data_IF_517167547578
#
_entry.id   IF_517167547578
#
_cell.length_a   1.000
_cell.length_b   1.000
_cell.length_c   1.000
_cell.angle_alpha   90.00
_cell.angle_beta   90.00
_cell.angle_gamma   90.00
#
_symmetry.space_group_name_H-M   'P 1'
#
loop_
_entity.id
_entity.type
_entity.pdbx_description
1 polymer ?
#
# COMPACT_ATOMS: atom_id res chain seq x y z
N UNK A 1 -10.84 -18.82 -19.71
CA UNK A 1 -11.09 -19.72 -19.08
C UNK A 1 -10.05 -20.43 -17.74
N UNK A 2 -8.66 -20.52 -18.29
CA UNK A 2 -7.65 -21.60 -17.66
C UNK A 2 -7.18 -20.82 -16.86
N UNK A 3 -6.90 -19.46 -16.84
CA UNK A 3 -6.16 -18.26 -16.00
C UNK A 3 -6.48 -18.08 -14.35
N UNK A 4 -8.03 -18.40 -14.60
CA UNK A 4 -8.40 -18.20 -13.30
C UNK A 4 -8.64 -19.47 -12.13
N UNK A 5 -8.26 -20.36 -12.71
CA UNK A 5 -8.19 -21.77 -11.98
C UNK A 5 -6.61 -21.86 -11.13
N UNK A 6 -5.48 -20.55 -11.68
CA UNK A 6 -4.08 -20.76 -11.51
C UNK A 6 -3.96 -19.88 -9.97
N UNK A 7 -4.63 -18.73 -9.84
CA UNK A 7 -4.82 -18.10 -9.18
C UNK A 7 -5.40 -18.40 -7.70
N UNK A 8 -6.58 -19.15 -7.57
CA UNK A 8 -7.59 -19.42 -6.45
C UNK A 8 -6.41 -20.80 -5.85
N UNK A 9 -5.43 -21.71 -6.88
CA UNK A 9 -4.34 -22.33 -6.18
C UNK A 9 -3.48 -21.90 -5.17
N UNK A 10 -2.64 -20.74 -6.01
CA UNK A 10 -1.81 -20.35 -4.94
C UNK A 10 -2.26 -20.01 -3.29
N UNK A 11 -3.32 -19.01 -3.27
CA UNK A 11 -3.64 -18.89 -2.47
C UNK A 11 -4.08 -19.85 -1.44
N UNK A 12 -5.18 -20.40 -2.22
CA UNK A 12 -5.04 -22.09 -1.58
C UNK A 12 -3.74 -22.77 -0.75
N UNK A 13 -2.35 -22.69 -1.54
CA UNK A 13 -1.48 -23.17 -0.92
C UNK A 13 -1.02 -22.32 0.45
N UNK A 14 -0.98 -20.94 0.10
CA UNK A 14 -0.18 -19.97 1.63
C UNK A 14 -1.33 -20.37 2.41
N UNK A 15 -2.52 -20.39 2.63
CA UNK A 15 -3.71 -21.03 3.90
C UNK A 15 -3.52 -22.55 4.23
N UNK A 16 -2.70 -23.35 3.07
CA UNK A 16 -2.52 -24.99 3.31
C UNK A 16 -0.94 -24.38 4.53
N UNK A 17 0.02 -23.89 4.13
CA UNK A 17 1.42 -23.80 5.00
C UNK A 17 0.53 -23.34 6.35
N UNK A 18 -0.48 -22.51 6.92
CA UNK A 18 -0.60 -21.68 7.73
C UNK A 18 -1.60 -23.30 8.59
N UNK A 19 -1.82 -24.59 8.47
CA UNK A 19 -1.92 -25.77 8.86
C UNK A 19 -0.70 -26.15 10.14
N UNK A 20 0.61 -26.16 9.72
CA UNK A 20 1.71 -25.76 10.49
C UNK A 20 2.14 -25.04 11.85
N UNK A 21 1.26 -24.15 11.73
CA UNK A 21 1.28 -23.25 12.94
C UNK A 21 0.88 -23.31 14.07
N UNK A 22 0.38 -24.87 14.38
CA UNK A 22 -0.05 -25.38 15.86
C UNK A 22 1.07 -25.66 16.30
N UNK A 23 2.12 -25.64 16.02
CA UNK A 23 3.35 -26.02 17.06
C UNK A 23 4.30 -25.02 17.77
N UNK A 24 4.07 -23.77 17.15
CA UNK A 24 4.14 -22.77 17.95
C UNK A 24 3.75 -22.19 18.94
N UNK A 25 2.20 -22.75 19.24
CA UNK A 25 1.49 -22.20 20.44
C UNK A 25 2.46 -22.91 21.73
N UNK A 26 3.50 -23.33 21.77
CA UNK A 26 4.36 -23.81 23.15
C UNK A 26 4.57 -22.63 23.92
N UNK A 27 5.45 -21.28 22.97
CA UNK A 27 5.82 -20.05 23.18
C UNK A 27 4.74 -18.80 23.38
N UNK A 28 3.63 -18.92 23.20
CA UNK A 28 2.76 -18.66 23.76
C UNK A 28 2.49 -18.46 25.19
N UNK A 29 2.55 -20.24 25.37
CA UNK A 29 2.20 -20.41 26.99
C UNK A 29 3.35 -20.02 28.00
N UNK A 30 4.66 -19.74 27.51
CA UNK A 30 5.82 -19.84 28.10
C UNK A 30 6.06 -17.92 28.40
N UNK A 31 6.05 -17.41 27.20
CA UNK A 31 5.15 -16.28 27.58
C UNK A 31 4.73 -15.40 28.99
N UNK A 32 3.11 -15.98 28.80
CA UNK A 32 2.05 -15.72 29.93
C UNK A 32 2.75 -16.17 31.34
N UNK A 33 3.42 -17.41 31.42
CA UNK A 33 3.68 -17.65 32.61
C UNK A 33 5.05 -17.36 33.80
N UNK A 34 5.78 -16.61 32.81
CA UNK A 34 6.94 -15.83 33.48
C UNK A 34 6.48 -14.23 33.65
N UNK A 35 4.95 -13.82 33.52
CA UNK A 35 4.99 -12.40 34.12
C UNK A 35 3.63 -12.84 35.76
N UNK A 36 3.76 -13.98 35.71
CA UNK A 36 2.67 -14.28 37.18
C UNK A 36 3.85 -14.63 38.34
N UNK A 37 5.05 -14.03 37.68
CA UNK A 37 5.50 -14.41 39.43
C UNK A 37 5.98 -13.42 39.58
N UNK A 38 4.92 -12.96 40.66
CA UNK A 38 5.53 -12.01 42.01
C UNK A 38 6.72 -11.58 42.37
N UNK A 39 7.86 -10.58 41.81
CA UNK A 39 8.89 -10.43 42.53
C UNK A 39 8.86 -9.68 43.72
N UNK A 40 9.22 -11.03 44.63
CA UNK A 40 9.48 -11.10 45.94
C UNK A 40 11.56 -10.67 46.08
N UNK A 41 11.31 -9.64 46.44
CA UNK A 41 12.81 -9.05 46.39
C UNK A 41 14.16 -10.11 47.12
N UNK A 42 14.39 -11.05 46.50
CA UNK A 42 15.55 -11.25 46.87
C UNK A 42 16.51 -12.23 46.05
N UNK A 43 16.11 -12.14 44.69
CA UNK A 43 17.21 -12.48 43.54
C UNK A 43 18.21 -11.47 42.82
N UNK A 44 18.14 -10.23 43.39
CA UNK A 44 18.91 -9.31 42.79
C UNK A 44 20.29 -9.01 43.21
N UNK A 45 20.63 -10.35 44.15
CA UNK A 45 22.21 -10.15 44.57
C UNK A 45 23.68 -10.93 43.88
N UNK A 46 22.91 -11.79 43.02
CA UNK A 46 24.09 -12.96 41.82
C UNK A 46 24.18 -12.60 40.81
N UNK A 47 24.28 -11.44 40.21
CA UNK A 47 25.02 -11.58 39.21
C UNK A 47 26.06 -10.92 38.89
N UNK A 48 27.55 -11.35 38.35
CA UNK A 48 28.70 -11.21 38.65
C UNK A 48 29.18 -10.20 37.79
N UNK A 49 29.60 -8.59 38.49
CA UNK A 49 29.84 -7.86 38.19
C UNK A 49 31.63 -8.16 37.28
N UNK A 50 30.98 -8.34 35.74
CA UNK A 50 32.05 -8.59 34.84
C UNK A 50 31.23 -8.05 33.25
N UNK A 51 31.50 -6.78 33.47
CA UNK A 51 31.56 -5.75 32.09
C UNK A 51 31.89 -4.25 32.46
N UNK A 52 33.16 -4.17 32.89
CA UNK A 52 33.88 -2.65 32.42
C UNK A 52 33.47 -1.78 31.68
N UNK A 53 33.51 -0.55 31.83
CA UNK A 53 33.83 0.52 30.84
C UNK A 53 32.61 0.85 29.66
N UNK A 54 31.72 1.21 29.67
CA UNK A 54 31.02 3.03 29.19
C UNK A 54 31.55 2.98 27.84
N UNK A 55 32.17 1.78 27.14
CA UNK A 55 32.83 2.67 25.75
C UNK A 55 31.89 1.69 24.77
N UNK A 56 30.75 0.77 24.63
CA UNK A 56 30.30 0.20 23.28
C UNK A 56 29.21 0.93 22.86
N UNK A 57 28.56 1.75 23.99
CA UNK A 57 27.94 2.79 23.05
C UNK A 57 27.66 3.47 21.53
N UNK A 58 29.18 3.87 21.92
CA UNK A 58 29.86 4.83 21.28
C UNK A 58 30.14 4.49 19.49
N UNK A 59 30.08 2.61 19.24
CA UNK A 59 30.29 2.28 18.35
C UNK A 59 29.23 1.68 17.15
N UNK A 60 27.99 1.62 18.01
CA UNK A 60 26.42 1.46 16.92
C UNK A 60 26.50 2.98 16.59
N UNK A 61 26.36 4.07 16.57
CA UNK A 61 25.75 5.20 16.27
C UNK A 61 26.52 5.95 15.00
N UNK A 62 27.74 5.16 14.27
CA UNK A 62 28.90 6.49 13.36
C UNK A 62 28.28 5.74 11.83
N UNK A 63 26.97 4.98 11.20
CA UNK A 63 26.63 4.58 10.61
C UNK A 63 25.19 5.09 9.85
N UNK A 64 24.32 5.29 11.04
CA UNK A 64 23.22 6.46 10.94
C UNK A 64 23.58 7.43 10.55
N UNK A 65 23.24 7.60 9.23
CA UNK A 65 23.18 8.72 8.23
C UNK A 65 21.79 9.78 9.09
N UNK A 66 21.93 10.66 9.73
CA UNK A 66 20.87 11.22 10.07
C UNK A 66 19.67 11.53 8.81
N UNK A 67 19.11 10.56 8.93
CA UNK A 67 17.50 11.22 7.93
C UNK A 67 17.09 12.26 8.05
N UNK A 68 17.58 12.95 7.32
CA UNK A 68 17.24 14.85 7.97
C UNK A 68 15.78 14.70 7.56
N UNK A 69 14.66 14.03 8.49
CA UNK A 69 13.56 14.62 8.19
C UNK A 69 13.35 16.10 8.45
N UNK A 70 13.19 17.00 7.20
CA UNK A 70 12.95 18.67 7.20
C UNK A 70 11.84 18.51 7.91
N UNK A 71 11.40 19.70 8.72
CA UNK A 71 10.01 19.48 9.65
C UNK A 71 9.50 20.44 8.21
N UNK A 72 8.04 19.94 7.30
CA UNK A 72 7.53 20.79 6.38
C UNK A 72 6.94 21.55 7.11
N UNK A 73 8.01 23.01 6.01
CA UNK A 73 8.05 24.49 6.46
C UNK A 73 6.16 25.11 6.37
N UNK A 74 4.90 24.16 6.08
CA UNK A 74 3.80 24.19 5.76
C UNK A 74 2.78 23.33 6.86
N UNK A 75 2.07 24.61 7.49
CA UNK A 75 0.60 24.43 8.16
C UNK A 75 0.05 23.00 7.49
N UNK A 76 0.67 21.82 7.08
CA UNK A 76 0.11 20.52 7.16
C UNK A 76 -0.80 20.35 8.70
N UNK A 77 -1.76 19.71 8.63
CA UNK A 77 -1.69 18.94 9.89
C UNK A 77 -1.37 17.21 9.44
N UNK A 78 -0.09 17.42 10.61
CA UNK A 78 0.62 15.86 10.71
C UNK A 78 -1.19 14.77 11.35
N UNK A 79 -1.00 13.91 10.43
CA UNK A 79 -2.29 13.29 10.80
C UNK A 79 -1.23 11.48 11.14
N UNK A 80 -0.01 12.10 10.59
CA UNK A 80 0.55 10.55 10.56
C UNK A 80 1.82 11.22 11.33
N UNK A 81 2.50 9.92 12.19
CA UNK A 81 3.34 9.65 12.85
C UNK A 81 4.42 9.06 11.82
N UNK A 82 5.25 9.71 11.32
CA UNK A 82 5.92 9.24 10.15
C UNK A 82 7.07 8.11 10.56
N UNK A 83 7.90 9.14 11.89
CA UNK A 83 8.64 8.50 12.88
C UNK A 83 8.92 7.03 12.69
N UNK A 84 7.32 6.93 13.38
CA UNK A 84 6.76 5.90 14.43
C UNK A 84 6.69 4.36 13.12
N UNK A 85 5.88 5.25 11.83
CA UNK A 85 6.11 4.00 10.79
C UNK A 85 7.52 3.76 10.36
N UNK A 86 7.75 4.46 9.98
CA UNK A 86 9.26 4.00 9.66
C UNK A 86 9.94 3.01 10.76
N UNK A 87 10.25 3.34 12.10
CA UNK A 87 10.68 2.01 13.33
C UNK A 87 9.43 1.00 13.16
N UNK A 88 7.89 0.95 12.37
CA UNK A 88 7.52 -0.30 12.24
C UNK A 88 7.61 -0.93 10.95
N UNK A 89 8.19 -0.55 10.34
CA UNK A 89 8.77 -0.92 9.20
C UNK A 89 10.03 -1.65 9.61
N UNK A 90 10.89 -1.11 9.68
CA UNK A 90 11.96 -1.77 10.43
C UNK A 90 11.98 -2.64 10.54
N UNK A 91 11.39 -2.82 12.04
CA UNK A 91 10.74 -3.59 13.15
C UNK A 91 10.10 -5.32 12.01
N UNK A 92 8.88 -4.68 11.00
CA UNK A 92 8.64 -5.42 10.72
C UNK A 92 9.88 -6.21 9.53
N UNK A 93 10.33 -5.69 8.74
CA UNK A 93 11.34 -6.14 8.06
C UNK A 93 12.82 -7.32 8.52
N UNK A 94 13.24 -6.96 9.87
CA UNK A 94 13.84 -7.64 10.93
C UNK A 94 13.10 -8.63 11.40
N UNK A 95 11.73 -9.04 11.42
CA UNK A 95 11.58 -10.37 11.72
C UNK A 95 11.76 -11.53 10.51
N UNK A 96 12.01 -12.65 11.75
CA UNK A 96 12.44 -13.77 10.88
C UNK A 96 11.70 -14.97 9.96
N UNK A 97 10.12 -14.66 10.34
CA UNK A 97 9.25 -14.90 9.33
C UNK A 97 8.12 -14.07 8.79
N UNK A 98 9.18 -12.96 8.29
CA UNK A 98 8.41 -11.75 7.41
C UNK A 98 7.66 -11.98 6.21
N UNK A 99 8.12 -13.24 5.85
CA UNK A 99 7.31 -13.81 4.55
C UNK A 99 5.71 -14.14 4.43
N UNK A 100 5.80 -14.76 5.93
CA UNK A 100 4.00 -15.26 6.09
C UNK A 100 3.17 -13.89 6.09
N UNK A 101 3.86 -12.96 6.22
CA UNK A 101 2.85 -11.90 6.25
C UNK A 101 2.65 -10.53 4.89
N UNK A 102 3.26 -11.20 4.11
CA UNK A 102 3.54 -10.47 2.35
C UNK A 102 2.18 -10.39 1.47
N UNK A 103 1.19 -12.03 1.76
CA UNK A 103 0.24 -12.48 1.11
C UNK A 103 -0.32 -10.85 0.36
N UNK A 104 -1.11 -9.86 1.67
CA UNK A 104 -2.02 -9.22 1.18
C UNK A 104 -0.96 -8.16 0.01
N UNK A 105 0.28 -7.74 0.38
CA UNK A 105 0.57 -6.91 -0.44
C UNK A 105 1.30 -7.86 -1.64
N UNK A 106 1.55 -8.86 -1.54
CA UNK A 106 1.98 -9.64 -2.60
C UNK A 106 0.54 -9.04 -3.80
N UNK A 107 -0.36 -9.87 -3.62
CA UNK A 107 -1.64 -9.89 -4.15
C UNK A 107 -1.84 -8.57 -5.21
N UNK A 108 -2.21 -7.88 -3.97
CA UNK A 108 -2.24 -6.22 -4.34
C UNK A 108 -1.20 -5.49 -5.73
N UNK A 109 0.32 -6.16 -5.24
CA UNK A 109 1.34 -5.71 -5.86
C UNK A 109 1.34 -6.22 -7.19
N UNK A 110 1.07 -8.21 -7.21
CA UNK A 110 0.36 -8.79 -8.52
C UNK A 110 -0.50 -8.14 -9.33
N UNK A 111 -1.77 -7.86 -8.62
CA UNK A 111 -3.13 -6.94 -9.67
C UNK A 111 -2.55 -5.34 -10.13
N UNK A 112 -1.06 -4.99 -9.13
CA UNK A 112 -0.72 -3.42 -9.93
C UNK A 112 0.14 -3.48 -11.15
N UNK A 113 0.94 -4.61 -10.96
CA UNK A 113 1.98 -4.65 -12.24
C UNK A 113 1.15 -5.51 -13.16
N UNK A 114 0.13 -6.67 -13.05
CA UNK A 114 -0.85 -6.64 -14.25
C UNK A 114 -1.33 -5.33 -15.14
N UNK A 115 -1.92 -4.26 -14.39
CA UNK A 115 -2.08 -3.37 -14.77
C UNK A 115 -1.23 -2.30 -15.61
N UNK A 116 0.13 -2.55 -15.41
CA UNK A 116 1.18 -2.43 -16.05
C UNK A 116 1.25 -2.98 -17.28
N UNK A 117 1.67 -4.00 -17.81
CA UNK A 117 1.21 -5.40 -18.97
C UNK A 117 0.37 -4.50 -20.09
N UNK A 118 -1.00 -4.36 -19.50
CA UNK A 118 -1.86 -3.42 -20.15
C UNK A 118 -1.76 -2.00 -21.19
N UNK A 119 -0.60 -1.56 -20.45
CA UNK A 119 0.26 -0.43 -21.72
C UNK A 119 0.82 -0.92 -22.27
N UNK A 120 0.63 -0.54 -23.93
CA UNK A 120 1.25 -1.57 -24.44
C UNK A 120 2.48 -0.74 -25.31
N UNK A 121 3.52 -0.28 -24.67
CA UNK A 121 4.65 0.44 -23.98
C UNK A 121 5.67 0.34 -23.13
N UNK A 122 7.17 0.27 -23.40
CA UNK A 122 7.89 0.07 -23.09
C UNK A 122 9.01 1.29 -21.76
N UNK A 123 8.55 1.28 -20.83
CA UNK A 123 9.20 2.49 -20.15
C UNK A 123 10.61 2.48 -19.84
N UNK A 124 11.32 3.15 -19.82
CA UNK A 124 13.31 3.71 -19.75
C UNK A 124 13.34 3.28 -18.59
N UNK A 125 12.56 4.32 -18.11
CA UNK A 125 12.59 4.45 -16.42
C UNK A 125 11.45 4.31 -14.94
N UNK A 126 11.48 3.61 -14.52
CA UNK A 126 10.29 3.43 -13.79
C UNK A 126 10.41 3.59 -12.38
N UNK A 127 10.06 4.39 -11.39
CA UNK A 127 10.30 4.45 -9.66
C UNK A 127 9.06 3.74 -9.05
N UNK A 128 9.27 2.59 -7.94
CA UNK A 128 8.33 1.86 -7.43
C UNK A 128 8.56 2.86 -5.81
N UNK A 129 7.76 3.25 -5.08
CA UNK A 129 7.70 4.33 -4.45
C UNK A 129 7.08 3.42 -3.08
N UNK A 130 7.44 3.05 -2.27
CA UNK A 130 7.83 2.40 -1.05
C UNK A 130 7.30 1.41 -1.10
N UNK A 131 8.54 0.45 -1.91
CA UNK A 131 8.70 -0.57 -2.87
C UNK A 131 8.68 -1.42 -1.40
N UNK A 132 8.74 -1.55 -0.50
CA UNK A 132 8.52 -2.93 0.83
C UNK A 132 9.58 -3.90 0.08
N UNK A 133 9.49 -4.90 0.07
CA UNK A 133 9.80 -6.04 -0.60
C UNK A 133 9.97 -6.64 -1.84
N UNK A 134 9.83 -5.58 -2.46
CA UNK A 134 9.59 -5.50 -3.94
C UNK A 134 8.08 -6.13 -4.96
N UNK A 135 7.28 -5.84 -4.22
CA UNK A 135 5.95 -6.27 -3.92
C UNK A 135 5.55 -6.47 -5.81
N UNK A 136 5.68 -5.41 -6.25
CA UNK A 136 5.26 -4.84 -8.03
C UNK A 136 6.65 -5.26 -8.86
N UNK A 137 7.76 -4.70 -7.92
CA UNK A 137 8.73 -5.27 -9.23
C UNK A 137 9.22 -6.84 -9.43
N UNK A 138 8.48 -7.66 -8.26
CA UNK A 138 8.71 -9.25 -8.43
C UNK A 138 7.52 -10.01 -10.05
N UNK A 139 7.28 -8.71 -10.24
CA UNK A 139 6.21 -9.19 -11.43
C UNK A 139 6.36 -8.57 -12.80
N UNK A 140 7.45 -7.17 -12.25
CA UNK A 140 7.77 -6.17 -13.74
C UNK A 140 9.28 -7.30 -14.33
N UNK A 141 8.89 -7.58 -15.48
CA UNK A 141 9.88 -8.14 -16.67
C UNK A 141 10.37 -6.74 -17.64
N UNK A 142 11.76 -7.13 -18.25
CA UNK A 142 12.07 -6.23 -19.17
C UNK A 142 11.72 -6.13 -20.82
N UNK A 143 10.93 -6.57 -20.89
CA UNK A 143 9.56 -6.06 -22.22
C UNK A 143 8.90 -4.61 -21.90
N UNK A 144 8.44 -4.58 -20.12
CA UNK A 144 7.89 -3.58 -19.53
C UNK A 144 8.80 -2.74 -19.19
N UNK A 145 9.82 -2.77 -18.65
CA UNK A 145 10.44 -2.03 -17.59
C UNK A 145 11.81 -2.07 -18.15
N UNK A 146 12.96 -1.42 -18.80
CA UNK A 146 14.12 -1.34 -18.40
C UNK A 146 14.79 -0.93 -17.33
N UNK A 147 14.64 0.29 -16.80
CA UNK A 147 15.46 0.26 -15.65
C UNK A 147 14.27 0.26 -14.56
N UNK A 148 14.55 0.15 -13.25
CA UNK A 148 13.98 0.45 -12.29
C UNK A 148 14.35 0.79 -11.01
N UNK A 149 13.83 1.92 -10.21
CA UNK A 149 14.52 2.24 -8.97
C UNK A 149 13.58 1.88 -8.21
N UNK A 150 13.77 1.29 -6.91
CA UNK A 150 13.15 0.99 -5.74
C UNK A 150 13.15 1.69 -4.75
N UNK A 151 12.37 2.17 -4.44
CA UNK A 151 12.17 2.80 -3.16
C UNK A 151 11.58 2.85 -1.94
N UNK A 152 12.41 2.89 -0.96
CA UNK A 152 11.40 2.75 0.57
C UNK A 152 12.46 3.68 1.46
N UNK A 153 11.67 4.52 2.46
CA UNK A 153 12.05 4.77 3.97
C UNK A 153 13.17 3.78 4.52
N UNK A 154 12.45 2.84 5.04
CA UNK A 154 12.97 1.55 5.68
C UNK A 154 14.31 0.77 4.20
N UNK A 155 15.97 1.34 4.86
CA UNK A 155 16.91 0.59 4.40
C UNK A 155 17.28 -0.80 4.44
N UNK A 156 16.67 -1.30 5.89
CA UNK A 156 16.55 -3.08 5.75
C UNK A 156 15.57 -3.32 5.14
N UNK A 157 14.54 -2.78 4.50
CA UNK A 157 13.52 -3.87 3.31
C UNK A 157 14.50 -3.41 2.06
N UNK A 158 15.24 -2.67 1.48
CA UNK A 158 15.81 -2.50 -0.06
C UNK A 158 16.76 -3.58 0.22
N UNK A 159 17.48 -3.47 1.43
CA UNK A 159 18.44 -5.18 1.17
C UNK A 159 18.02 -6.17 0.93
N UNK A 160 16.75 -6.46 1.49
CA UNK A 160 15.72 -8.10 1.08
C UNK A 160 14.82 -7.83 -0.05
N UNK A 161 14.97 -7.19 -0.79
CA UNK A 161 14.14 -7.11 -2.35
C UNK A 161 14.88 -7.66 -3.10
N UNK A 162 14.38 -8.75 -3.44
CA UNK A 162 15.01 -9.37 -4.95
C UNK A 162 15.29 -8.94 -6.48
N UNK A 163 16.11 -8.65 -6.99
CA UNK A 163 16.02 -8.18 -8.38
C UNK A 163 14.83 -9.17 -9.27
N UNK A 164 13.76 -7.95 -9.82
CA UNK A 164 13.52 -8.59 -11.56
C UNK A 164 14.46 -8.83 -12.39
N UNK A 165 14.05 -10.02 -13.03
CA UNK A 165 14.84 -10.90 -14.23
C UNK A 165 14.96 -9.55 -15.15
N UNK A 166 16.26 -9.33 -15.41
CA UNK A 166 16.58 -9.11 -16.86
C UNK A 166 16.05 -7.79 -16.52
N UNK A 167 15.77 -6.85 -15.53
CA UNK A 167 15.70 -5.85 -15.39
C UNK A 167 16.77 -4.91 -14.50
N UNK A 168 17.53 -3.53 -15.12
CA UNK A 168 18.15 -2.84 -14.36
C UNK A 168 17.71 -2.17 -13.48
N UNK A 169 18.48 -2.77 -11.89
CA UNK A 169 17.65 -2.10 -10.86
C UNK A 169 18.76 -1.20 -9.81
N UNK A 170 17.86 0.21 -9.42
CA UNK A 170 18.86 0.82 -8.08
C UNK A 170 17.74 1.14 -6.89
N UNK A 171 18.49 0.92 -5.57
CA UNK A 171 17.65 1.10 -4.78
C UNK A 171 18.35 2.42 -3.91
N UNK A 172 16.76 2.69 -3.57
CA UNK A 172 17.26 4.57 -3.29
C UNK A 172 16.43 4.73 -2.00
N UNK A 173 16.84 5.06 -1.14
CA UNK A 173 16.40 5.15 0.86
C UNK A 173 15.45 6.80 0.50
N UNK A 174 14.30 6.44 0.06
CA UNK A 174 13.80 7.96 0.19
C UNK A 174 12.52 7.83 0.93
N UNK A 175 11.90 9.19 1.16
CA UNK A 175 10.79 9.40 1.75
C UNK A 175 9.68 9.37 0.93
N UNK A 176 8.38 9.02 0.98
CA UNK A 176 7.46 8.84 -0.30
C UNK A 176 7.13 10.17 0.34
N UNK A 177 6.74 11.68 0.56
CA UNK A 177 6.81 12.74 1.27
C UNK A 177 7.85 13.54 0.51
N UNK A 178 9.10 13.43 -0.25
CA UNK A 178 9.85 14.22 -0.51
C UNK A 178 10.53 13.85 -1.60
N UNK A 179 10.69 13.19 -2.69
CA UNK A 179 10.92 12.82 -3.68
C UNK A 179 12.72 13.65 -4.81
N UNK A 180 13.53 12.90 -4.60
CA UNK A 180 14.44 13.53 -5.00
C UNK A 180 14.93 13.27 -6.28
N UNK A 181 13.61 13.62 -7.58
CA UNK A 181 13.85 12.88 -8.43
C UNK A 181 14.08 14.37 -9.43
N UNK A 182 14.52 14.52 -10.54
CA UNK A 182 14.61 15.56 -11.57
C UNK A 182 13.28 15.48 -12.07
N UNK A 183 12.80 17.12 -12.53
CA UNK A 183 11.34 17.14 -13.17
C UNK A 183 11.81 16.60 -14.77
N UNK A 184 10.53 16.01 -14.97
CA UNK A 184 10.04 15.14 -15.88
C UNK A 184 11.24 14.20 -17.00
N UNK A 185 12.34 13.65 -15.40
CA UNK A 185 13.04 12.52 -15.68
C UNK A 185 12.28 11.25 -15.56
N UNK A 186 10.83 10.69 -15.17
CA UNK A 186 10.80 9.62 -15.42
C UNK A 186 9.52 9.03 -16.02
N UNK A 187 9.38 7.99 -16.43
CA UNK A 187 8.20 7.45 -17.94
C UNK A 187 7.31 6.85 -16.78
N UNK A 188 8.00 6.32 -15.36
CA UNK A 188 6.50 5.20 -14.95
C UNK A 188 6.71 5.53 -13.56
N UNK A 189 5.65 5.98 -12.32
CA UNK A 189 5.82 5.86 -11.25
C UNK A 189 4.84 4.67 -10.45
N UNK A 190 4.98 4.00 -9.39
CA UNK A 190 4.32 2.62 -9.43
C UNK A 190 4.55 3.29 -7.54
N UNK A 191 3.60 2.96 -6.88
CA UNK A 191 3.50 2.94 -5.53
C UNK A 191 2.59 1.40 -5.11
N UNK A 192 2.53 0.77 -4.47
CA UNK A 192 1.73 -0.47 -3.96
C UNK A 192 1.47 -0.32 -1.93
N UNK A 193 0.91 0.17 -1.41
CA UNK A 193 0.14 -0.12 -0.26
C UNK A 193 1.21 0.82 0.25
N UNK A 194 1.64 1.91 0.06
CA UNK A 194 2.61 3.19 0.62
C UNK A 194 2.23 4.47 1.37
N UNK A 195 1.35 5.00 -0.08
CA UNK A 195 0.82 6.30 0.18
C UNK A 195 -0.08 6.84 0.77
N UNK A 196 -0.92 5.83 1.13
CA UNK A 196 -1.63 5.95 2.35
C UNK A 196 -1.47 6.34 4.16
N UNK A 197 0.08 6.64 4.22
CA UNK A 197 0.71 7.12 5.23
C UNK A 197 1.74 8.26 4.94
N UNK A 198 1.31 9.22 3.84
CA UNK A 198 2.07 10.33 3.68
C UNK A 198 0.97 11.11 4.02
N UNK A 199 1.25 12.25 4.60
CA UNK A 199 0.61 13.75 5.48
C UNK A 199 0.28 14.42 4.44
N UNK A 200 1.17 14.79 3.49
CA UNK A 200 0.78 15.65 2.53
C UNK A 200 0.45 14.99 1.14
N UNK A 201 -0.40 14.24 1.12
CA UNK A 201 -0.82 13.67 -0.70
C UNK A 201 -0.96 14.44 -1.62
N UNK A 202 -1.84 15.15 -1.69
CA UNK A 202 -1.83 16.37 -2.84
C UNK A 202 -0.24 17.32 -3.20
N UNK A 203 0.46 17.60 -2.08
CA UNK A 203 1.96 17.86 -2.39
C UNK A 203 2.89 16.22 -3.26
N UNK A 204 2.71 15.44 -2.29
CA UNK A 204 3.26 13.71 -2.98
C UNK A 204 2.70 13.74 -4.71
N UNK A 205 1.43 14.03 -4.46
CA UNK A 205 1.00 13.75 -6.05
C UNK A 205 1.48 15.11 -7.57
N UNK A 206 1.66 16.06 -6.64
CA UNK A 206 1.84 17.90 -7.29
C UNK A 206 3.72 17.11 -7.73
N UNK A 207 4.41 16.47 -6.66
CA UNK A 207 5.83 16.47 -6.84
C UNK A 207 6.30 14.99 -8.07
N UNK A 208 5.22 14.22 -8.36
CA UNK A 208 5.49 13.01 -8.46
C UNK A 208 4.93 13.44 -10.19
N UNK A 209 3.79 14.27 -10.44
CA UNK A 209 3.36 14.56 -11.63
C UNK A 209 4.59 15.52 -12.27
N UNK A 210 5.52 16.68 -11.55
CA UNK A 210 6.64 16.75 -11.98
C UNK A 210 7.45 16.35 -12.10
N UNK A 211 7.97 15.25 -11.82
CA UNK A 211 8.99 14.25 -11.73
C UNK A 211 8.82 13.67 -13.09
N UNK A 212 7.69 13.33 -13.62
CA UNK A 212 7.24 12.69 -14.55
C UNK A 212 7.32 13.13 -15.88
N UNK A 213 7.78 12.60 -17.15
CA UNK A 213 7.93 13.22 -18.43
C UNK A 213 6.75 13.27 -18.88
N UNK A 214 6.33 14.02 -20.06
CA UNK A 214 4.98 14.16 -20.72
C UNK A 214 4.53 12.96 -21.07
N UNK A 215 3.40 12.85 -21.28
CA UNK A 215 2.32 11.46 -21.66
C UNK A 215 3.01 10.24 -20.29
N UNK A 216 3.64 10.58 -19.08
CA UNK A 216 4.29 9.40 -18.44
C UNK A 216 2.91 9.02 -17.23
N UNK A 217 2.94 8.13 -16.99
CA UNK A 217 2.11 7.61 -15.76
C UNK A 217 2.40 7.31 -14.59
N UNK A 218 1.43 7.70 -13.75
CA UNK A 218 1.41 7.15 -12.33
C UNK A 218 0.38 6.02 -12.48
N UNK A 219 0.61 5.20 -11.01
CA UNK A 219 0.04 3.67 -10.96
C UNK A 219 -0.26 3.58 -9.12
N UNK A 220 -0.80 3.57 -8.55
CA UNK A 220 -1.13 3.42 -7.20
C UNK A 220 -2.16 2.85 -6.49
N UNK A 221 -1.88 1.99 -5.95
CA UNK A 221 -2.89 1.16 -4.37
C UNK A 221 -2.49 1.48 -3.24
N UNK A 222 -3.79 2.00 -2.95
CA UNK A 222 -3.84 2.55 -1.62
C UNK A 222 -5.32 2.03 -0.39
N UNK A 223 -4.73 1.88 0.69
CA UNK A 223 -6.43 1.11 1.93
C UNK A 223 -7.16 2.56 1.53
N UNK A 224 -8.53 2.07 1.51
CA UNK A 224 -9.38 2.43 1.44
C UNK A 224 -10.41 2.75 3.21
N UNK A 225 -11.27 3.41 2.82
CA UNK A 225 -12.08 3.92 3.74
C UNK A 225 -12.82 3.19 4.40
N UNK A 226 -13.45 1.69 3.70
CA UNK A 226 -13.93 0.59 4.86
C UNK A 226 -13.08 -0.31 4.97
N UNK A 227 -11.79 -0.44 4.68
CA UNK A 227 -10.23 -0.94 5.51
C UNK A 227 -10.63 -1.47 6.74
N UNK A 228 -10.80 -2.70 7.57
CA UNK A 228 -10.66 -2.93 8.55
C UNK A 228 -11.92 -2.71 9.13
N UNK A 229 -13.37 -2.09 8.46
CA UNK A 229 -14.64 -1.55 9.14
C UNK A 229 -14.87 -2.52 10.49
N UNK A 230 -14.78 -3.90 10.40
CA UNK A 230 -15.31 -4.70 11.55
C UNK A 230 -14.50 -4.62 12.44
N UNK A 231 -12.77 -4.48 12.38
CA UNK A 231 -11.99 -4.20 13.71
C UNK A 231 -12.19 -2.70 14.01
N UNK A 232 -12.54 -1.91 13.41
CA UNK A 232 -13.06 -0.23 14.07
C UNK A 232 -14.14 -0.64 14.52
N UNK A 233 -14.92 -1.13 14.19
CA UNK A 233 -16.69 -0.84 15.19
C UNK A 233 -16.29 -1.67 16.23
N UNK A 234 -15.58 -3.00 16.30
CA UNK A 234 -15.69 -3.88 17.75
C UNK A 234 -14.53 -2.82 18.66
N UNK A 235 -13.29 -2.26 18.29
CA UNK A 235 -12.66 -1.54 19.02
C UNK A 235 -13.58 -0.63 19.84
N UNK A 236 -14.19 0.14 18.92
CA UNK A 236 -14.79 1.83 19.76
C UNK A 236 -15.89 1.21 20.20
N UNK A 237 -16.72 0.28 20.05
CA UNK A 237 -18.00 -0.34 20.90
C UNK A 237 -17.26 -0.68 22.02
N UNK A 238 -16.06 -1.30 21.86
CA UNK A 238 -15.41 -2.30 23.61
C UNK A 238 -14.92 -0.73 24.17
N UNK A 239 -14.23 0.21 23.83
CA UNK A 239 -13.83 1.23 24.16
C UNK A 239 -15.41 2.36 24.64
N UNK A 240 -16.27 2.67 24.19
CA UNK A 240 -16.90 3.05 25.10
C UNK A 240 -17.67 2.39 26.28
N UNK A 241 -18.03 1.22 26.00
CA UNK A 241 -18.63 0.77 26.98
C UNK A 241 -17.50 0.37 28.14
N UNK A 242 -16.37 0.24 28.17
CA UNK A 242 -15.31 0.43 29.28
C UNK A 242 -14.65 1.54 29.50
N UNK A 243 -14.38 2.91 28.83
CA UNK A 243 -14.09 3.98 29.00
C UNK A 243 -14.63 5.20 29.08
N UNK A 244 -16.29 5.45 27.97
CA UNK A 244 -16.82 5.89 28.04
C UNK A 244 -16.77 7.06 26.59
N UNK A 245 -15.41 6.44 25.66
CA UNK A 245 -14.61 7.81 24.81
C UNK A 245 -14.31 6.89 23.79
N UNK A 246 -14.13 7.30 23.11
CA UNK A 246 -13.50 6.46 21.48
C UNK A 246 -11.96 7.01 21.00
N UNK A 247 -11.17 6.39 20.99
CA UNK A 247 -10.15 6.29 20.80
C UNK A 247 -9.52 6.06 18.95
N UNK A 248 -8.75 6.69 18.19
CA UNK A 248 -8.63 6.48 16.78
C UNK A 248 -7.32 4.74 16.86
N UNK A 249 -7.80 3.77 16.91
CA UNK A 249 -7.51 2.28 16.80
C UNK A 249 -6.82 2.02 15.54
N UNK A 250 -7.67 2.63 14.51
CA UNK A 250 -7.31 2.34 13.05
C UNK A 250 -6.64 3.64 12.50
N UNK A 251 -6.05 3.90 11.58
CA UNK A 251 -5.84 4.74 10.90
C UNK A 251 -6.89 5.33 10.07
N UNK A 252 -7.20 6.27 9.69
CA UNK A 252 -8.54 7.32 8.88
C UNK A 252 -7.71 6.47 7.32
N UNK A 253 -8.68 6.48 6.38
CA UNK A 253 -8.43 6.30 5.34
C UNK A 253 -8.88 7.07 4.26
N UNK A 254 -8.55 7.55 2.84
CA UNK A 254 -9.17 8.29 2.12
C UNK A 254 -10.50 7.42 1.41
N UNK A 255 -11.44 8.08 0.79
CA UNK A 255 -12.34 7.41 -0.29
C UNK A 255 -12.00 7.94 -1.53
N UNK A 256 -12.37 7.02 -2.56
CA UNK A 256 -12.46 6.94 -3.79
C UNK A 256 -12.49 8.39 -4.36
N UNK A 257 -13.76 9.14 -3.77
CA UNK A 257 -13.99 10.10 -4.49
C UNK A 257 -12.73 11.51 -4.06
N UNK A 258 -12.48 11.19 -3.07
CA UNK A 258 -11.33 11.88 -2.77
C UNK A 258 -10.11 11.65 -3.33
N UNK A 259 -9.38 10.85 -4.08
CA UNK A 259 -8.37 10.30 -4.79
C UNK A 259 -8.54 11.04 -6.42
N UNK A 260 -9.85 10.50 -6.53
CA UNK A 260 -10.43 10.96 -7.77
C UNK A 260 -9.97 12.75 -8.13
N UNK A 261 -10.66 13.24 -6.62
CA UNK A 261 -10.39 14.62 -6.79
C UNK A 261 -8.79 15.30 -6.34
N UNK A 262 -8.25 14.83 -6.15
CA UNK A 262 -6.97 14.56 -5.76
C UNK A 262 -5.89 14.55 -6.61
N UNK A 263 -6.14 14.17 -7.78
CA UNK A 263 -5.21 13.38 -8.93
C UNK A 263 -5.64 14.71 -9.99
N UNK A 264 -7.17 14.68 -10.01
CA UNK A 264 -7.42 15.75 -10.65
C UNK A 264 -7.09 17.19 -10.62
N UNK A 265 -7.15 17.57 -8.96
CA UNK A 265 -6.44 18.86 -8.56
C UNK A 265 -4.58 18.62 -8.56
N UNK A 266 -4.00 17.58 -8.83
CA UNK A 266 -2.79 17.45 -9.12
C UNK A 266 -1.88 17.70 -10.86
N UNK A 267 -3.84 17.96 -11.36
CA UNK A 267 -3.18 18.02 -13.00
C UNK A 267 -3.11 16.91 -13.75
N UNK A 268 -3.05 15.81 -13.37
CA UNK A 268 -3.12 14.37 -14.33
C UNK A 268 -4.54 14.24 -15.02
N UNK A 269 -4.56 13.49 -16.10
CA UNK A 269 -5.13 13.25 -17.22
C UNK A 269 -5.70 11.71 -17.01
N UNK A 270 -6.79 11.66 -18.12
CA UNK A 270 -7.25 10.24 -17.95
C UNK A 270 -6.99 9.37 -17.11
N UNK A 271 -7.83 9.65 -15.69
CA UNK A 271 -7.96 9.44 -14.61
C UNK A 271 -8.79 8.02 -14.53
N UNK A 272 -8.70 6.66 -14.02
CA UNK A 272 -9.15 5.28 -13.91
C UNK A 272 -8.38 5.21 -12.42
N UNK A 273 -10.03 5.27 -11.70
CA UNK A 273 -9.61 4.69 -9.86
C UNK A 273 -10.96 3.95 -10.08
N UNK A 274 -10.38 2.93 -9.47
CA UNK A 274 -11.24 1.19 -9.12
C UNK A 274 -10.85 1.22 -7.85
N UNK A 275 -11.76 0.46 -7.34
CA UNK A 275 -11.87 -0.34 -5.91
C UNK A 275 -12.34 -1.79 -6.07
N UNK A 276 -11.71 -2.57 -4.94
CA UNK A 276 -11.52 -4.04 -4.88
C UNK A 276 -11.49 -4.54 -3.69
N UNK A 277 -12.27 -5.27 -3.11
CA UNK A 277 -12.26 -5.37 -1.47
C UNK A 277 -11.83 -6.79 -1.70
N UNK A 278 -10.71 -7.32 -0.36
CA UNK A 278 -10.36 -8.06 -0.04
C UNK A 278 -10.21 -8.94 1.36
N UNK A 279 -11.02 -9.80 1.32
CA UNK A 279 -11.73 -10.24 2.72
C UNK A 279 -10.60 -11.48 3.43
N UNK A 280 -10.03 -11.44 3.86
CA UNK A 280 -8.85 -12.41 4.77
C UNK A 280 -9.63 -12.39 6.25
N UNK A 281 -9.65 -14.44 6.14
CA UNK A 281 -10.52 -14.72 7.68
C UNK A 281 -9.56 -15.24 8.38
N UNK A 282 -9.49 -14.82 10.08
CA UNK A 282 -8.67 -15.07 10.96
C UNK A 282 -9.21 -15.97 11.66
N UNK A 283 -8.61 -16.55 12.69
CA UNK A 283 -8.95 -17.94 13.40
C UNK A 283 -10.11 -16.51 15.04
N UNK A 284 -9.02 -15.58 15.41
CA UNK A 284 -9.54 -14.20 16.10
C UNK A 284 -8.95 -12.63 15.96
N UNK A 285 -9.31 -12.12 16.37
CA UNK A 285 -8.77 -10.69 16.23
C UNK A 285 -7.43 -10.63 16.90
N UNK A 286 -6.88 -11.58 17.64
CA UNK A 286 -5.76 -11.21 17.90
C UNK A 286 -4.73 -11.85 16.94
N UNK A 287 -5.23 -13.04 16.25
CA UNK A 287 -4.18 -13.06 14.94
C UNK A 287 -4.16 -12.08 13.61
N UNK A 288 -5.21 -11.65 13.99
CA UNK A 288 -5.10 -10.05 12.79
C UNK A 288 -4.71 -9.18 13.28
N UNK A 289 -4.44 -8.52 14.60
CA UNK A 289 -3.75 -7.93 14.95
C UNK A 289 -2.14 -8.34 14.63
N UNK A 290 -2.30 -9.41 15.27
CA UNK A 290 -0.27 -9.87 15.22
C UNK A 290 -0.33 -9.90 13.45
N UNK A 291 -0.95 -10.47 12.53
CA UNK A 291 -0.87 -10.11 11.21
C UNK A 291 -0.17 -8.74 10.67
N UNK A 292 -1.36 -7.71 11.04
CA UNK A 292 -0.42 -6.40 10.76
C UNK A 292 0.26 -5.89 11.19
N UNK A 293 0.35 -6.65 12.88
CA UNK A 293 2.32 -5.67 13.17
C UNK A 293 3.29 -6.19 12.33
N UNK A 294 3.25 -7.79 11.86
CA UNK A 294 4.07 -8.38 11.37
C UNK A 294 4.15 -7.38 9.56
N UNK A 295 2.95 -7.29 9.07
CA UNK A 295 2.57 -6.28 7.84
C UNK A 295 3.98 -5.01 8.07
N UNK A 296 3.62 -4.16 9.11
CA UNK A 296 4.07 -2.90 9.51
C UNK A 296 3.12 -2.28 9.15
N UNK A 297 1.81 -2.74 9.50
CA UNK A 297 0.51 -1.97 9.34
C UNK A 297 -0.09 -1.69 10.75
N UNK A 298 0.60 -1.33 11.23
CA UNK A 298 -0.01 -0.95 12.53
C UNK A 298 -0.68 0.36 12.52
N UNK A 299 -1.27 1.27 13.32
CA UNK A 299 -1.79 2.78 13.64
C UNK A 299 -0.32 3.48 13.94
N UNK A 300 -0.52 4.72 12.56
CA UNK A 300 0.46 5.63 13.72
C UNK A 300 -0.04 6.64 13.71
N UNK A 301 -1.07 6.82 13.10
CA UNK A 301 -2.06 8.26 13.81
C UNK A 301 -1.32 8.91 14.72
N UNK A 302 -1.66 10.25 14.74
CA UNK A 302 -0.60 11.27 15.70
C UNK A 302 -1.03 11.08 17.15
N UNK A 303 -2.40 11.34 17.39
CA UNK A 303 -3.35 10.91 18.63
C UNK A 303 -3.60 9.85 18.66
N UNK A 304 -2.95 8.68 18.42
CA UNK A 304 -3.23 7.25 18.74
C UNK A 304 -2.99 6.90 20.15
N UNK A 305 -3.90 6.23 20.89
CA UNK A 305 -3.03 5.10 22.56
C UNK A 305 -2.24 4.62 21.90
N UNK A 306 -1.14 5.20 22.85
CA UNK A 306 0.04 4.12 23.01
C UNK A 306 0.23 2.83 23.44
N UNK A 307 -0.77 2.22 23.61
CA UNK A 307 -1.07 1.11 24.45
C UNK A 307 -2.69 0.66 24.03
N UNK A 308 -3.67 -0.48 23.44
CA UNK A 308 -4.42 -1.13 24.23
C UNK A 308 -4.73 -2.12 25.28
N UNK A 309 -5.63 -1.16 26.34
CA UNK A 309 -5.42 -1.92 27.66
C UNK A 309 -6.34 -3.48 27.06
N UNK A 310 -6.07 -4.73 28.17
CA UNK A 310 -6.41 -5.87 28.31
C UNK A 310 -7.87 -5.69 28.27
N UNK A 311 -8.45 -5.59 28.65
CA UNK A 311 -9.58 -5.45 29.49
C UNK A 311 -10.28 -5.31 28.20
N UNK A 312 -10.30 -4.19 27.60
CA UNK A 312 -10.86 -3.32 26.09
C UNK A 312 -10.79 -4.44 25.01
N UNK A 313 -9.17 -4.97 25.06
CA UNK A 313 -8.88 -6.04 24.27
C UNK A 313 -10.03 -7.10 23.86
N UNK A 314 -10.20 -7.87 25.00
CA UNK A 314 -10.68 -8.94 25.62
C UNK A 314 -12.84 -8.63 24.84
N UNK A 315 -12.87 -7.47 25.79
CA UNK A 315 -14.23 -6.87 24.85
C UNK A 315 -14.33 -6.62 23.39
N UNK A 316 -13.37 -6.36 22.72
CA UNK A 316 -13.23 -5.84 21.76
C UNK A 316 -13.69 -6.81 20.74
N UNK A 317 -12.51 -7.88 21.02
CA UNK A 317 -12.25 -9.57 20.69
C UNK A 317 -13.96 -10.80 20.67
N UNK A 318 -14.79 -10.15 21.60
CA UNK A 318 -16.40 -10.82 22.02
C UNK A 318 -16.86 -10.25 21.38
N UNK A 319 -17.03 -8.86 20.94
CA UNK A 319 -17.89 -7.89 19.70
C UNK A 319 -17.76 -8.18 18.43
N UNK A 320 -16.45 -8.55 17.98
CA UNK A 320 -16.07 -8.79 16.74
C UNK A 320 -16.37 -10.03 16.35
N UNK A 321 -16.52 -11.41 17.51
CA UNK A 321 -16.77 -12.68 17.11
C UNK A 321 -18.10 -12.56 16.84
N UNK A 322 -19.20 -11.69 18.01
CA UNK A 322 -20.35 -11.63 17.45
C UNK A 322 -21.28 -11.24 16.91
N UNK A 323 -20.67 -10.00 16.45
CA UNK A 323 -21.03 -9.21 15.62
C UNK A 323 -20.84 -10.10 13.69
N UNK A 324 -19.37 -10.13 13.32
CA UNK A 324 -18.96 -10.44 11.83
C UNK A 324 -18.50 -12.24 12.07
N UNK A 325 -18.80 -12.70 13.03
CA UNK A 325 -18.36 -14.39 13.10
C UNK A 325 -18.57 -15.11 12.66
N UNK A 326 -17.74 -15.82 11.90
CA UNK A 326 -19.05 -17.23 11.12
C UNK A 326 -18.27 -18.60 11.73
N UNK A 327 -19.17 -19.20 11.63
CA UNK A 327 -19.07 -20.72 11.99
C UNK A 327 -19.61 -21.54 10.97
N UNK A 328 -19.27 -21.55 9.69
CA UNK A 328 -18.87 -22.39 8.76
C UNK A 328 -18.27 -24.10 8.68
N UNK A 329 -18.33 -24.86 8.88
CA UNK A 329 -18.02 -26.26 8.61
C UNK A 329 -17.14 -26.14 9.97
N UNK A 330 -17.90 -25.81 11.24
CA UNK A 330 -17.44 -26.09 12.84
C UNK A 330 -16.61 -25.58 13.03
N UNK A 331 -15.40 -24.47 12.13
CA UNK A 331 -14.49 -24.06 12.70
C UNK A 331 -15.23 -22.13 12.59
N UNK A 332 -14.56 -21.85 13.72
CA UNK A 332 -14.64 -20.23 14.15
C UNK A 332 -13.79 -19.29 13.48
N UNK A 333 -14.08 -18.48 12.81
CA UNK A 333 -13.64 -17.56 12.08
C UNK A 333 -14.05 -16.16 11.64
N UNK A 334 -13.18 -14.92 12.16
CA UNK A 334 -13.79 -13.73 11.60
C UNK A 334 -13.04 -12.87 10.43
N UNK A 335 -14.09 -12.47 9.65
CA UNK A 335 -13.85 -11.85 8.41
C UNK A 335 -12.94 -10.52 8.59
N UNK A 336 -11.90 -10.28 7.86
CA UNK A 336 -11.13 -8.62 7.79
C UNK A 336 -10.92 -8.25 6.85
N UNK A 337 -11.69 -7.15 5.84
CA UNK A 337 -12.11 -6.91 4.68
C UNK A 337 -10.66 -5.55 4.79
N UNK A 338 -10.21 -5.66 3.64
CA UNK A 338 -9.29 -4.67 2.76
C UNK A 338 -9.68 -4.19 1.93
N UNK A 339 -9.84 -2.74 2.19
CA UNK A 339 -10.41 -1.96 0.55
C UNK A 339 -9.40 -2.04 0.01
N UNK A 340 -9.49 -1.97 -0.79
CA UNK A 340 -8.03 -1.58 -1.87
C UNK A 340 -8.65 -0.66 -3.11
N UNK A 341 -7.94 0.71 -3.15
CA UNK A 341 -8.23 1.69 -3.99
C UNK A 341 -7.33 1.34 -4.82
N UNK A 342 -7.67 1.26 -6.22
CA UNK A 342 -6.12 1.23 -7.46
C UNK A 342 -6.19 2.37 -8.00
N UNK A 343 -5.44 3.13 -8.34
CA UNK A 343 -5.73 4.36 -8.80
C UNK A 343 -4.25 4.67 -10.45
N UNK A 344 -4.59 5.34 -11.52
CA UNK A 344 -3.34 5.75 -12.50
C UNK A 344 -4.04 6.70 -12.84
N UNK A 345 -3.47 7.60 -13.15
CA UNK A 345 -3.57 8.97 -13.98
C UNK A 345 -2.08 9.08 -14.91
N UNK A 346 -2.12 10.34 -15.89
CA UNK A 346 -1.56 10.26 -16.81
C UNK A 346 -1.07 11.71 -16.49
N UNK A 347 0.26 12.25 -16.75
CA UNK A 347 0.98 13.49 -17.13
C UNK A 347 0.32 14.01 -18.66
N UNK A 348 -0.19 15.25 -18.50
CA UNK A 348 -0.78 15.75 -19.96
C UNK A 348 0.35 15.71 -20.81
N UNK A 349 -0.21 15.41 -22.25
CA UNK A 349 0.84 15.26 -23.29
C UNK A 349 0.09 15.67 -24.20
N UNK A 350 0.28 16.79 -25.59
CA UNK A 350 -0.35 16.90 -26.96
C UNK A 350 -1.04 15.76 -27.53
N UNK A 351 -0.34 14.37 -27.39
CA UNK A 351 -0.15 12.95 -28.08
C UNK A 351 -1.38 12.77 -27.59
N UNK A 352 -2.13 12.79 -26.29
CA UNK A 352 -3.38 12.15 -25.60
C UNK A 352 -4.89 12.26 -26.58
N UNK A 353 -5.35 11.52 -26.60
CA UNK A 353 -6.85 11.45 -27.75
C UNK A 353 -7.72 12.36 -26.28
N UNK A 354 -7.82 13.57 -27.16
CA UNK A 354 -9.14 14.63 -26.31
C UNK A 354 -10.18 14.39 -27.04
N UNK A 355 -11.61 14.49 -26.05
CA UNK A 355 -13.12 14.35 -25.85
C UNK A 355 -13.23 14.60 -27.61
N UNK A 356 -14.12 14.23 -28.00
CA UNK A 356 -14.82 14.46 -29.29
C UNK A 356 -15.33 15.76 -28.97
N UNK A 357 -15.47 17.21 -29.80
CA UNK A 357 -16.62 17.90 -29.97
C UNK A 357 -18.24 17.70 -29.66
N UNK A 358 -18.46 18.36 -28.70
CA UNK A 358 -20.07 18.28 -28.70
C UNK A 358 -20.63 18.57 -29.87
N UNK A 359 -21.47 17.14 -30.03
CA UNK A 359 -22.38 17.16 -31.38
C UNK A 359 -21.53 16.17 -32.12
N UNK A 360 -20.85 16.13 -32.04
CA UNK A 360 -20.64 14.89 -33.11
C UNK A 360 -20.42 13.09 -33.10
N UNK A 361 -21.36 12.82 -32.35
CA UNK A 361 -22.18 12.01 -31.91
C UNK A 361 -23.37 11.76 -33.53
N UNK A 362 -22.61 11.23 -34.57
CA UNK A 362 -23.06 10.69 -36.02
C UNK A 362 -23.95 9.80 -35.49
N UNK A 363 -24.34 8.59 -34.49
CA UNK A 363 -25.33 7.69 -34.33
C UNK A 363 -26.22 7.58 -32.87
N UNK A 364 -27.62 7.86 -33.19
CA UNK A 364 -28.31 7.27 -32.17
C UNK A 364 -28.01 6.27 -31.56
N UNK A 365 -28.41 6.13 -30.19
CA UNK A 365 -28.25 5.04 -29.42
C UNK A 365 -29.00 3.79 -29.37
N UNK A 366 -30.16 4.46 -30.45
CA UNK A 366 -30.92 3.68 -30.76
C UNK A 366 -30.90 2.67 -32.57
N UNK A 367 -29.30 3.13 -32.78
CA UNK A 367 -28.95 2.71 -34.04
C UNK A 367 -27.71 1.59 -33.47
N UNK A 368 -28.11 1.52 -32.23
CA UNK A 368 -26.29 0.67 -32.02
C UNK A 368 -25.87 -1.06 -32.09
N UNK A 369 -26.91 -1.76 -32.85
CA UNK A 369 -27.21 -2.70 -33.43
C UNK A 369 -26.63 -2.36 -34.63
N UNK A 370 -26.15 -1.63 -35.57
CA UNK A 370 -25.67 -1.35 -36.32
C UNK A 370 -24.05 -0.77 -36.57
N UNK A 371 -23.93 -1.02 -35.09
CA UNK A 371 -21.98 -0.19 -34.60
C UNK A 371 -21.13 -1.34 -35.59
N UNK A 372 -21.21 -2.35 -35.74
CA UNK A 372 -19.94 -3.10 -36.83
C UNK A 372 -20.32 -2.89 -38.08
N UNK A 373 -21.20 -2.47 -38.72
CA UNK A 373 -21.43 -1.78 -40.12
C UNK A 373 -20.77 -0.73 -40.69
N UNK A 374 -20.79 0.03 -39.51
CA UNK A 374 -20.36 1.81 -38.95
C UNK A 374 -18.67 1.54 -38.91
N UNK A 375 -18.29 0.80 -37.92
CA UNK A 375 -17.07 0.76 -37.84
C UNK A 375 -15.94 0.11 -39.17
N UNK A 376 -16.27 -1.03 -39.78
CA UNK A 376 -16.26 -1.26 -40.89
C UNK A 376 -16.14 -0.18 -42.41
N UNK A 377 -17.02 0.53 -42.16
CA UNK A 377 -17.19 2.36 -43.30
C UNK A 377 -16.14 2.63 -42.52
N UNK A 378 -15.59 3.31 -41.74
CA UNK A 378 -14.94 4.37 -40.87
C UNK A 378 -13.43 3.94 -41.17
N UNK A 379 -12.78 2.21 -40.89
CA UNK A 379 -12.00 1.85 -41.43
C UNK A 379 -11.50 1.67 -42.92
N UNK A 380 -12.32 1.98 -43.18
CA UNK A 380 -11.75 2.35 -45.35
C UNK A 380 -11.80 3.94 -45.49
N UNK A 381 -11.85 4.67 -44.80
CA UNK A 381 -11.70 6.16 -44.99
C UNK A 381 -9.91 6.28 -44.98
N UNK A 382 -8.88 6.85 -45.57
CA UNK A 382 -7.97 7.07 -45.61
C UNK A 382 -8.37 8.14 -44.84
N UNK A 383 -7.29 8.87 -44.08
CA UNK A 383 -6.96 9.74 -43.54
C UNK A 383 -6.14 11.12 -44.13
N UNK A 384 -7.02 11.52 -44.87
CA UNK A 384 -6.65 12.64 -45.67
C UNK A 384 -6.31 14.12 -44.85
N UNK A 385 -5.01 14.29 -45.05
CA UNK A 385 -4.53 15.02 -43.92
C UNK A 385 -4.99 17.04 -44.54
N UNK A 386 -6.21 17.21 -44.19
CA UNK A 386 -6.49 18.29 -44.65
C UNK A 386 -6.50 19.29 -43.16
N UNK A 387 -5.03 20.11 -42.99
CA UNK A 387 -4.90 21.82 -42.66
C UNK A 387 -5.98 22.14 -42.73
N UNK A 388 -6.55 23.08 -42.92
CA UNK A 388 -7.48 24.41 -43.29
C UNK A 388 -6.50 25.37 -43.15
N UNK A 389 -5.60 25.97 -44.11
CA UNK A 389 -5.33 27.23 -44.13
C UNK A 389 -6.10 28.44 -43.37
N UNK A 390 -5.72 29.45 -42.63
CA UNK A 390 -5.91 30.51 -42.73
C UNK A 390 -6.13 31.42 -43.02
N UNK A 391 -7.61 31.55 -43.21
CA UNK A 391 -8.37 32.94 -43.83
C UNK A 391 -7.84 34.13 -43.53
N UNK A 392 -7.11 35.01 -44.50
CA UNK A 392 -6.78 36.15 -44.79
C UNK A 392 -8.02 36.94 -44.61
N UNK A 393 -8.53 37.88 -43.72
CA UNK A 393 -9.17 38.75 -43.27
C UNK A 393 -8.77 39.88 -44.40
N UNK A 394 -9.18 40.31 -45.27
CA UNK A 394 -9.08 41.26 -45.82
C UNK A 394 -10.00 42.87 -44.85
#
# INVERSE_FOLDING_TARGET
>A
MNAFRASTNTMFRTCLLRENINDRRRDFRLWYNLRGLKTTGKILREIPRMYGSTNIYRHICRSCVPMQIKPAENTSINIFDRRAKFLQRERAARAPDVEVYDYLKEEVGYRLADRIFDIKRKFKLAVDLGCGRGYVAKHIDSESVEELVMCDMSPTWLDQVPNPPNVKVRREVVDEEFLPFEPASLDLVTSSLSMHWVNDLPGAFRQIITCLKNDGVFMGAVFGGDTLFELRSSLQLAELERHGGIAPHISPFTEIRDIGSLLTRAGFTMLTVDTDEIVVRYPSMFELMWDLKGMGENNAAYNRKLHLRRDTAVAAAAIYKQLYGNNEGGKHSIPATFQIIYMLGWKPDVSQPKPLPRGSGEMSLKDLYRLDEVISKTKKMPLDDQTPEPEKKK
#
